data_IF_716649261402
#
_entry.id   IF_716649261402
#
_cell.length_a   1.000
_cell.length_b   1.000
_cell.length_c   1.000
_cell.angle_alpha   90.00
_cell.angle_beta   90.00
_cell.angle_gamma   90.00
#
_symmetry.space_group_name_H-M   'P 1'
#
loop_
_entity.id
_entity.type
_entity.pdbx_description
1 polymer ?
#
# COMPACT_ATOMS: atom_id res chain seq x y z
N UNK A 1 -41.93 -59.70 -2.47
CA UNK A 1 -41.15 -59.51 -4.00
C UNK A 1 -41.92 -58.57 -4.62
N UNK A 2 -41.03 -57.12 -4.90
CA UNK A 2 -41.36 -56.41 -6.04
C UNK A 2 -42.55 -56.75 -7.39
N UNK A 3 -43.60 -57.27 -7.81
CA UNK A 3 -43.35 -57.62 -9.15
C UNK A 3 -42.55 -56.82 -10.28
N UNK A 4 -42.64 -57.35 -11.33
CA UNK A 4 -41.84 -57.09 -12.56
C UNK A 4 -42.03 -55.89 -13.34
N UNK A 5 -43.40 -55.56 -13.09
CA UNK A 5 -44.16 -54.07 -13.27
C UNK A 5 -43.92 -53.22 -12.34
N UNK A 6 -43.78 -53.52 -11.25
CA UNK A 6 -43.87 -52.25 -10.03
C UNK A 6 -42.01 -51.84 -9.90
N UNK A 7 -41.27 -53.12 -10.06
CA UNK A 7 -39.31 -52.88 -10.19
C UNK A 7 -39.39 -51.55 -11.70
N UNK A 8 -39.92 -52.18 -13.16
CA UNK A 8 -39.66 -51.54 -14.35
C UNK A 8 -40.76 -50.11 -13.85
N UNK A 9 -41.94 -49.76 -13.29
CA UNK A 9 -42.39 -48.56 -13.11
C UNK A 9 -41.32 -48.08 -12.24
N UNK A 10 -40.44 -48.31 -11.19
CA UNK A 10 -39.75 -47.64 -10.16
C UNK A 10 -38.58 -47.07 -10.98
N UNK A 11 -37.95 -48.29 -11.89
CA UNK A 11 -36.40 -47.59 -12.82
C UNK A 11 -36.89 -46.36 -13.87
N UNK A 12 -37.83 -46.40 -14.48
CA UNK A 12 -38.70 -45.48 -15.14
C UNK A 12 -38.25 -44.10 -14.07
N UNK A 13 -39.38 -44.39 -13.40
CA UNK A 13 -39.51 -42.95 -12.55
C UNK A 13 -38.06 -42.05 -11.60
N UNK A 14 -36.93 -43.41 -11.47
CA UNK A 14 -35.62 -42.67 -10.91
C UNK A 14 -34.71 -41.93 -12.17
N UNK A 15 -35.36 -42.76 -13.68
CA UNK A 15 -34.55 -41.94 -15.00
C UNK A 15 -35.20 -40.74 -14.95
N UNK A 16 -36.67 -40.39 -14.95
CA UNK A 16 -37.63 -39.52 -15.43
C UNK A 16 -36.91 -38.67 -14.60
N UNK A 17 -36.51 -38.70 -12.72
CA UNK A 17 -36.46 -37.52 -11.91
C UNK A 17 -35.00 -37.47 -12.00
N UNK A 18 -34.33 -38.37 -12.51
CA UNK A 18 -32.80 -37.96 -12.46
C UNK A 18 -32.07 -36.64 -12.94
N UNK A 19 -31.79 -35.98 -12.12
CA UNK A 19 -30.87 -34.55 -12.23
C UNK A 19 -29.79 -34.35 -13.12
N UNK A 20 -29.15 -35.74 -14.03
CA UNK A 20 -28.20 -36.09 -15.17
C UNK A 20 -29.25 -36.51 -16.22
N UNK A 21 -28.91 -35.56 -17.19
CA UNK A 21 -29.55 -35.47 -18.46
C UNK A 21 -29.31 -37.21 -19.41
N UNK A 22 -30.34 -37.32 -19.28
CA UNK A 22 -30.12 -39.09 -19.91
C UNK A 22 -30.89 -38.82 -21.09
N UNK A 23 -30.33 -39.66 -22.22
CA UNK A 23 -30.99 -39.92 -23.84
C UNK A 23 -30.53 -41.76 -23.74
N UNK A 24 -31.29 -41.88 -24.23
CA UNK A 24 -31.41 -43.50 -25.11
C UNK A 24 -31.70 -43.34 -26.62
N UNK A 25 -30.79 -43.74 -27.13
CA UNK A 25 -31.17 -44.39 -28.93
C UNK A 25 -31.25 -45.87 -29.54
N UNK A 26 -31.43 -45.92 -30.32
CA UNK A 26 -31.71 -47.27 -31.18
C UNK A 26 -30.35 -48.11 -31.16
N UNK A 27 -29.69 -49.05 -31.39
CA UNK A 27 -28.41 -49.91 -31.93
C UNK A 27 -28.09 -49.32 -33.28
N UNK A 28 -29.08 -48.50 -34.27
CA UNK A 28 -29.38 -48.71 -35.50
C UNK A 28 -27.80 -47.48 -36.11
N UNK A 29 -26.65 -48.07 -36.37
CA UNK A 29 -25.56 -47.07 -36.69
C UNK A 29 -25.91 -46.33 -38.30
N UNK A 30 -26.50 -47.13 -39.06
CA UNK A 30 -26.78 -46.72 -40.54
C UNK A 30 -27.48 -45.95 -41.04
N UNK A 31 -27.65 -45.18 -42.38
CA UNK A 31 -28.49 -44.12 -42.34
C UNK A 31 -28.84 -43.20 -41.63
N UNK A 32 -27.29 -42.64 -40.99
CA UNK A 32 -27.65 -41.03 -39.97
C UNK A 32 -28.03 -41.34 -39.10
N UNK A 33 -28.06 -42.45 -38.49
CA UNK A 33 -28.29 -42.98 -36.93
C UNK A 33 -27.34 -42.95 -36.19
N UNK A 34 -27.25 -43.48 -34.52
CA UNK A 34 -28.04 -43.89 -33.94
C UNK A 34 -29.39 -42.75 -33.87
N UNK A 35 -30.66 -43.23 -33.55
CA UNK A 35 -31.80 -42.40 -33.32
C UNK A 35 -32.44 -42.28 -31.53
N UNK A 36 -33.17 -41.03 -31.40
CA UNK A 36 -33.25 -41.03 -30.38
C UNK A 36 -34.38 -41.62 -30.03
N UNK A 37 -34.88 -42.62 -28.95
CA UNK A 37 -35.70 -43.84 -28.74
C UNK A 37 -36.53 -42.33 -26.90
N UNK A 38 -35.71 -42.36 -26.18
CA UNK A 38 -35.76 -41.70 -24.94
C UNK A 38 -35.01 -40.62 -24.47
N UNK A 39 -35.66 -39.63 -23.83
CA UNK A 39 -34.87 -38.68 -23.36
C UNK A 39 -35.98 -38.20 -22.00
N UNK A 40 -34.79 -37.45 -20.70
CA UNK A 40 -35.91 -37.73 -19.83
C UNK A 40 -35.59 -36.09 -19.36
N UNK A 41 -36.41 -35.48 -18.77
CA UNK A 41 -36.97 -34.30 -18.68
C UNK A 41 -35.56 -33.00 -18.37
N UNK A 42 -34.72 -33.61 -17.78
CA UNK A 42 -33.15 -33.22 -17.56
C UNK A 42 -32.49 -33.02 -18.91
N UNK A 43 -32.50 -34.14 -19.55
CA UNK A 43 -32.04 -33.87 -21.25
C UNK A 43 -32.98 -32.33 -21.86
N UNK A 44 -34.21 -32.96 -22.30
CA UNK A 44 -34.98 -31.32 -22.69
C UNK A 44 -34.88 -30.27 -22.23
N UNK A 45 -34.43 -30.16 -20.95
CA UNK A 45 -34.01 -28.97 -20.14
C UNK A 45 -32.80 -28.53 -20.48
N UNK A 46 -31.50 -29.18 -20.37
CA UNK A 46 -30.27 -29.09 -21.02
C UNK A 46 -30.01 -28.59 -22.40
N UNK A 47 -30.59 -29.29 -23.17
CA UNK A 47 -30.91 -28.43 -24.65
C UNK A 47 -31.83 -27.83 -25.59
N UNK A 48 -33.03 -27.84 -24.26
CA UNK A 48 -34.17 -26.26 -25.16
C UNK A 48 -34.54 -27.19 -26.28
N UNK A 49 -35.08 -28.62 -26.35
CA UNK A 49 -35.39 -29.33 -26.98
C UNK A 49 -36.68 -29.66 -26.70
N UNK A 50 -38.20 -29.92 -27.15
CA UNK A 50 -38.75 -30.90 -26.15
C UNK A 50 -38.75 -32.09 -26.55
N UNK A 51 -39.04 -33.31 -25.77
CA UNK A 51 -39.12 -34.90 -26.27
C UNK A 51 -39.40 -35.24 -27.50
N UNK A 52 -40.57 -34.57 -28.03
CA UNK A 52 -41.46 -34.67 -29.23
C UNK A 52 -40.46 -34.68 -30.80
N UNK A 53 -39.77 -33.48 -30.28
CA UNK A 53 -38.61 -33.12 -30.94
C UNK A 53 -37.93 -34.06 -31.29
N UNK A 54 -37.10 -34.48 -30.05
CA UNK A 54 -35.98 -35.54 -30.06
C UNK A 54 -36.16 -36.64 -30.51
N UNK A 55 -37.35 -36.84 -30.00
CA UNK A 55 -37.70 -39.04 -30.43
C UNK A 55 -37.67 -38.88 -31.83
N UNK A 56 -36.65 -39.71 -32.34
CA UNK A 56 -37.03 -40.09 -33.66
C UNK A 56 -35.64 -39.34 -34.59
N UNK A 57 -35.17 -38.50 -33.60
CA UNK A 57 -34.14 -37.66 -34.08
C UNK A 57 -32.69 -37.89 -34.17
N UNK A 58 -31.54 -37.66 -34.92
CA UNK A 58 -30.63 -37.94 -34.46
C UNK A 58 -29.74 -37.51 -33.46
N UNK A 59 -29.36 -37.39 -32.72
CA UNK A 59 -28.18 -36.45 -31.65
C UNK A 59 -27.42 -35.31 -31.92
N UNK A 60 -27.40 -35.55 -33.71
CA UNK A 60 -26.33 -34.55 -34.00
C UNK A 60 -26.98 -33.82 -34.62
N UNK A 61 -28.24 -33.59 -34.27
CA UNK A 61 -28.88 -32.39 -34.32
C UNK A 61 -28.70 -31.19 -33.11
N UNK A 62 -27.52 -31.43 -32.31
CA UNK A 62 -26.65 -30.97 -31.31
C UNK A 62 -25.55 -30.53 -31.54
N UNK A 63 -24.83 -30.85 -32.60
CA UNK A 63 -23.52 -30.37 -33.20
C UNK A 63 -23.63 -29.43 -34.22
N UNK A 64 -22.67 -28.71 -33.89
CA UNK A 64 -22.45 -27.34 -34.48
C UNK A 64 -21.38 -27.22 -35.22
N UNK A 65 -20.67 -25.89 -35.27
CA UNK A 65 -19.32 -25.26 -35.47
C UNK A 65 -18.35 -25.46 -34.80
N UNK A 66 -18.50 -25.42 -33.93
CA UNK A 66 -17.47 -25.82 -33.03
C UNK A 66 -17.13 -26.93 -32.25
N UNK A 67 -17.91 -27.43 -32.55
CA UNK A 67 -18.25 -29.55 -32.30
C UNK A 67 -16.84 -30.03 -32.53
N UNK A 68 -15.73 -30.58 -31.82
CA UNK A 68 -14.75 -30.99 -32.09
C UNK A 68 -15.30 -32.40 -32.54
N UNK A 69 -14.81 -32.52 -34.02
CA UNK A 69 -14.56 -33.76 -35.17
C UNK A 69 -14.11 -34.89 -34.82
N UNK A 70 -12.93 -34.94 -34.01
CA UNK A 70 -12.00 -35.95 -33.50
C UNK A 70 -13.02 -37.27 -32.31
N UNK A 71 -13.41 -36.05 -31.46
CA UNK A 71 -14.50 -36.29 -30.28
C UNK A 71 -15.04 -37.22 -30.69
N UNK A 72 -16.29 -36.91 -31.91
CA UNK A 72 -17.08 -37.47 -32.46
C UNK A 72 -16.94 -38.59 -33.33
N UNK A 73 -15.55 -38.54 -34.28
CA UNK A 73 -15.06 -39.63 -34.85
C UNK A 73 -14.46 -41.16 -33.59
N UNK A 74 -14.16 -40.96 -32.60
CA UNK A 74 -13.57 -41.64 -31.72
C UNK A 74 -15.05 -42.01 -30.81
N UNK A 75 -16.13 -41.32 -30.80
CA UNK A 75 -17.19 -41.85 -30.10
C UNK A 75 -17.98 -42.87 -31.46
N UNK A 76 -17.87 -42.52 -32.39
CA UNK A 76 -18.48 -43.16 -33.89
C UNK A 76 -17.65 -44.97 -33.48
N UNK A 77 -16.21 -45.24 -33.55
CA UNK A 77 -15.88 -45.67 -33.23
C UNK A 77 -16.32 -46.66 -32.01
N UNK A 78 -16.01 -46.17 -31.33
CA UNK A 78 -16.36 -46.98 -29.95
C UNK A 78 -17.89 -47.57 -30.23
N UNK A 79 -18.70 -47.10 -30.15
CA UNK A 79 -20.49 -47.04 -30.46
C UNK A 79 -20.27 -48.30 -31.54
N UNK A 80 -19.33 -48.60 -32.97
CA UNK A 80 -19.29 -49.63 -33.76
C UNK A 80 -18.51 -50.45 -33.31
N UNK A 81 -17.53 -50.45 -32.29
CA UNK A 81 -17.02 -51.92 -31.71
C UNK A 81 -17.71 -52.59 -30.44
N UNK A 82 -18.82 -51.64 -30.05
CA UNK A 82 -19.83 -51.83 -29.08
C UNK A 82 -18.78 -51.38 -27.56
N UNK A 83 -18.23 -50.79 -27.33
CA UNK A 83 -17.21 -50.38 -26.10
C UNK A 83 -18.00 -48.62 -25.57
N UNK A 84 -17.64 -48.53 -24.27
CA UNK A 84 -17.59 -47.88 -23.66
C UNK A 84 -17.27 -46.41 -24.21
N UNK A 85 -18.01 -45.08 -24.40
CA UNK A 85 -17.40 -43.96 -24.67
C UNK A 85 -17.21 -42.91 -23.24
N UNK A 86 -16.26 -42.31 -23.61
CA UNK A 86 -16.21 -40.97 -22.31
C UNK A 86 -15.35 -39.59 -23.35
N UNK A 87 -16.27 -38.53 -23.18
CA UNK A 87 -15.30 -37.48 -23.67
C UNK A 87 -16.04 -36.31 -23.24
N UNK A 88 -16.14 -35.03 -23.89
CA UNK A 88 -16.38 -33.72 -23.94
C UNK A 88 -16.31 -32.90 -25.03
N UNK A 89 -17.21 -32.19 -25.73
CA UNK A 89 -17.16 -31.21 -26.71
C UNK A 89 -17.89 -30.28 -26.77
N UNK A 90 -18.52 -29.28 -27.38
CA UNK A 90 -19.34 -28.48 -27.90
C UNK A 90 -21.16 -29.07 -28.87
N UNK A 91 -21.71 -28.69 -27.79
CA UNK A 91 -23.30 -29.25 -28.55
C UNK A 91 -23.71 -27.92 -28.53
N UNK A 92 -25.38 -27.88 -28.87
CA UNK A 92 -25.80 -26.50 -29.36
C UNK A 92 -27.22 -26.64 -28.50
N UNK A 93 -27.80 -26.00 -28.11
CA UNK A 93 -29.12 -26.18 -27.58
C UNK A 93 -30.00 -25.47 -29.08
N UNK A 94 -31.27 -25.54 -28.78
CA UNK A 94 -32.25 -24.87 -29.82
C UNK A 94 -32.36 -23.42 -29.96
N UNK A 95 -32.16 -22.77 -29.35
CA UNK A 95 -31.93 -21.33 -29.58
C UNK A 95 -30.30 -21.24 -29.94
N UNK A 96 -29.58 -22.09 -30.55
CA UNK A 96 -28.07 -21.82 -30.84
C UNK A 96 -27.09 -21.12 -29.97
N UNK A 97 -27.30 -21.53 -28.47
CA UNK A 97 -26.50 -20.85 -27.66
C UNK A 97 -25.67 -22.24 -27.73
N UNK A 98 -24.54 -22.06 -27.63
CA UNK A 98 -23.29 -23.58 -27.50
C UNK A 98 -23.07 -23.73 -26.21
N UNK A 99 -23.28 -24.82 -25.46
CA UNK A 99 -22.39 -25.56 -24.43
C UNK A 99 -21.44 -26.76 -24.21
N UNK A 100 -20.35 -26.37 -23.18
CA UNK A 100 -19.31 -27.83 -23.81
C UNK A 100 -20.28 -28.83 -22.67
N UNK A 101 -20.44 -29.89 -23.39
CA UNK A 101 -21.13 -31.44 -22.55
C UNK A 101 -20.32 -32.05 -22.21
N UNK A 102 -20.02 -32.67 -21.25
CA UNK A 102 -19.23 -33.97 -20.99
C UNK A 102 -20.61 -35.46 -20.88
N UNK A 103 -19.97 -36.38 -21.73
CA UNK A 103 -20.93 -37.28 -21.77
C UNK A 103 -20.11 -38.79 -21.44
N UNK A 104 -20.89 -39.87 -21.17
CA UNK A 104 -20.63 -41.30 -21.07
C UNK A 104 -21.82 -42.12 -21.92
N UNK A 105 -21.00 -42.95 -22.70
CA UNK A 105 -22.09 -44.06 -23.41
C UNK A 105 -22.00 -45.05 -23.43
N UNK A 106 -22.88 -45.65 -23.05
CA UNK A 106 -22.91 -47.27 -22.69
C UNK A 106 -23.56 -48.49 -23.86
N UNK A 107 -23.67 -49.26 -23.95
CA UNK A 107 -24.08 -50.25 -24.95
C UNK A 107 -25.00 -51.18 -24.04
N UNK A 108 -26.73 -51.09 -24.31
CA UNK A 108 -27.03 -51.81 -23.58
C UNK A 108 -27.78 -53.25 -24.71
N UNK A 109 -27.33 -54.35 -24.12
CA UNK A 109 -27.27 -55.71 -24.89
C UNK A 109 -28.90 -56.62 -24.31
N UNK A 110 -29.21 -57.05 -25.32
CA UNK A 110 -30.13 -58.24 -25.04
C UNK A 110 -30.08 -59.46 -24.40
N UNK A 111 -30.91 -60.50 -23.96
CA UNK A 111 -30.41 -61.07 -23.30
C UNK A 111 -30.09 -62.69 -24.58
N UNK A 112 -29.60 -62.15 -25.83
CA UNK A 112 -28.83 -62.51 -26.56
C UNK A 112 -27.30 -62.22 -26.71
N UNK A 113 -27.00 -61.14 -25.76
CA UNK A 113 -26.02 -60.30 -25.73
C UNK A 113 -25.77 -59.58 -26.93
N UNK A 114 -26.79 -58.77 -28.08
CA UNK A 114 -26.54 -58.04 -28.90
C UNK A 114 -27.25 -56.80 -28.25
N UNK A 115 -26.25 -55.97 -29.10
CA UNK A 115 -26.39 -54.77 -28.63
C UNK A 115 -27.58 -54.10 -29.22
N UNK A 116 -28.76 -53.56 -28.33
CA UNK A 116 -30.07 -53.27 -28.67
C UNK A 116 -30.35 -51.84 -28.28
N UNK A 117 -29.60 -51.48 -27.54
CA UNK A 117 -29.78 -49.67 -27.37
C UNK A 117 -28.03 -49.14 -26.93
N UNK A 118 -28.27 -47.94 -26.90
CA UNK A 118 -27.12 -47.05 -26.43
C UNK A 118 -27.72 -45.73 -25.13
N UNK A 119 -27.14 -46.05 -24.11
CA UNK A 119 -27.24 -45.08 -23.25
C UNK A 119 -26.68 -44.03 -22.92
N UNK A 120 -26.73 -42.69 -22.71
CA UNK A 120 -25.86 -41.45 -22.99
C UNK A 120 -26.56 -40.92 -21.07
N UNK A 121 -25.44 -40.39 -20.74
CA UNK A 121 -25.88 -39.92 -19.64
C UNK A 121 -24.76 -38.64 -19.76
N UNK A 122 -25.30 -37.32 -19.27
CA UNK A 122 -25.03 -35.99 -20.04
C UNK A 122 -24.88 -35.06 -19.19
N UNK A 123 -23.86 -34.01 -19.10
CA UNK A 123 -23.22 -32.88 -18.08
C UNK A 123 -23.14 -31.78 -18.87
N UNK A 124 -23.90 -30.86 -18.50
CA UNK A 124 -23.29 -29.20 -19.35
C UNK A 124 -22.44 -29.05 -18.02
N UNK A 125 -21.14 -28.55 -18.72
CA UNK A 125 -20.05 -28.15 -17.91
C UNK A 125 -19.27 -26.61 -18.08
N UNK A 126 -20.15 -26.08 -19.03
CA UNK A 126 -20.08 -24.79 -19.68
C UNK A 126 -19.95 -23.86 -17.88
N UNK A 127 -21.10 -23.80 -16.94
CA UNK A 127 -20.72 -23.18 -16.08
C UNK A 127 -19.71 -23.05 -14.95
N UNK A 128 -19.44 -24.73 -14.76
CA UNK A 128 -18.16 -24.92 -14.23
C UNK A 128 -16.95 -24.30 -14.80
N UNK A 129 -16.50 -24.51 -16.06
CA UNK A 129 -15.59 -23.67 -16.44
C UNK A 129 -15.34 -22.46 -16.80
N UNK A 130 -16.52 -21.39 -16.91
CA UNK A 130 -16.42 -20.28 -16.91
C UNK A 130 -16.04 -19.81 -15.18
N UNK A 131 -17.09 -20.58 -13.90
CA UNK A 131 -16.49 -19.91 -12.73
C UNK A 131 -15.02 -20.37 -12.59
N UNK A 132 -14.65 -21.33 -13.04
CA UNK A 132 -13.06 -21.71 -12.92
C UNK A 132 -12.51 -20.80 -13.72
N UNK A 133 -12.75 -20.11 -14.57
CA UNK A 133 -11.93 -19.36 -15.75
C UNK A 133 -11.90 -18.01 -14.98
N UNK A 134 -13.37 -17.31 -14.95
CA UNK A 134 -13.68 -15.87 -13.90
C UNK A 134 -12.58 -16.24 -12.80
N UNK A 135 -12.82 -16.78 -11.55
CA UNK A 135 -11.30 -17.50 -10.25
C UNK A 135 -10.14 -17.40 -10.63
N UNK A 136 -9.98 -17.41 -11.92
CA UNK A 136 -8.46 -17.20 -12.41
C UNK A 136 -8.01 -16.10 -12.86
N UNK A 137 -9.15 -15.56 -13.77
CA UNK A 137 -8.90 -13.92 -13.75
C UNK A 137 -9.26 -13.29 -12.60
N UNK A 138 -9.61 -12.98 -12.10
CA UNK A 138 -9.49 -12.50 -10.77
C UNK A 138 -8.48 -12.61 -10.08
N UNK A 139 -7.73 -13.86 -10.03
CA UNK A 139 -6.60 -14.40 -8.86
C UNK A 139 -5.42 -13.78 -9.77
N UNK A 140 -5.52 -13.52 -11.37
CA UNK A 140 -4.20 -13.04 -11.74
C UNK A 140 -4.44 -11.44 -11.69
N UNK A 141 -5.42 -10.99 -11.87
CA UNK A 141 -5.66 -9.28 -11.92
C UNK A 141 -5.01 -9.10 -10.38
N UNK A 142 -5.48 -9.84 -9.54
CA UNK A 142 -4.74 -9.40 -7.89
C UNK A 142 -3.15 -9.45 -8.04
N UNK A 143 -2.73 -10.52 -8.58
CA UNK A 143 -1.63 -10.63 -8.53
C UNK A 143 -0.68 -9.39 -9.29
N UNK A 144 -1.56 -8.87 -10.64
CA UNK A 144 -0.98 -7.87 -11.52
C UNK A 144 -0.66 -6.24 -10.55
N UNK A 145 -1.31 -6.19 -10.02
CA UNK A 145 -1.90 -4.96 -8.88
C UNK A 145 0.10 -4.60 -8.73
N UNK A 146 0.42 -3.39 -8.99
CA UNK A 146 1.01 -2.36 -8.51
C UNK A 146 1.07 -1.97 -6.89
N UNK A 147 -0.03 -1.92 -6.41
CA UNK A 147 -0.21 -2.06 -5.22
C UNK A 147 -0.09 -3.16 -3.79
N UNK A 148 0.39 -2.86 -3.50
CA UNK A 148 0.79 -4.21 -2.22
C UNK A 148 -0.94 -4.55 -1.61
N UNK A 149 -0.82 -6.13 -1.99
CA UNK A 149 -1.98 -6.35 -1.14
C UNK A 149 -1.88 -7.28 -0.21
N UNK A 150 -2.69 -7.63 0.75
CA UNK A 150 -3.16 -9.29 1.03
C UNK A 150 -4.76 -8.77 2.07
N UNK A 151 -4.80 -10.40 1.73
CA UNK A 151 -5.86 -10.96 2.65
C UNK A 151 -5.86 -11.70 4.16
N UNK A 152 -6.60 -11.29 4.60
CA UNK A 152 -6.41 -11.72 6.42
C UNK A 152 -7.95 -12.28 6.72
N UNK A 153 -7.63 -14.24 7.13
CA UNK A 153 -8.82 -14.38 8.11
C UNK A 153 -8.97 -12.96 9.18
N UNK A 154 -10.03 -13.87 9.77
CA UNK A 154 -10.78 -12.62 11.19
C UNK A 154 -9.66 -12.82 12.34
N UNK A 155 -9.26 -13.99 12.77
CA UNK A 155 -7.86 -14.36 13.21
C UNK A 155 -6.91 -12.93 13.11
N UNK A 156 -6.78 -12.18 11.55
CA UNK A 156 -5.24 -12.26 10.92
C UNK A 156 -4.24 -12.62 10.54
N UNK A 157 -4.81 -13.76 9.77
CA UNK A 157 -3.85 -14.31 9.34
C UNK A 157 -3.37 -14.53 7.98
N UNK A 158 -2.76 -14.42 7.62
CA UNK A 158 -2.12 -13.65 5.99
C UNK A 158 -2.82 -14.68 4.79
N UNK A 159 -3.94 -14.60 4.39
CA UNK A 159 -4.13 -16.19 3.47
C UNK A 159 -3.79 -15.97 2.29
N UNK A 160 -3.90 -14.74 1.83
CA UNK A 160 -3.42 -13.84 0.38
C UNK A 160 -2.21 -12.79 0.32
N UNK A 161 -1.24 -12.82 -0.40
CA UNK A 161 -0.47 -11.94 -0.75
C UNK A 161 -0.09 -11.56 -2.31
N UNK A 162 -0.02 -10.22 -2.99
CA UNK A 162 0.33 -10.45 -4.06
C UNK A 162 2.03 -10.20 -4.45
N UNK A 163 2.25 -10.09 -5.36
CA UNK A 163 3.82 -10.20 -5.68
C UNK A 163 4.12 -8.43 -5.30
N UNK A 164 3.49 -7.66 -5.27
CA UNK A 164 3.65 -6.27 -4.74
C UNK A 164 4.31 -6.14 -3.66
N UNK A 165 3.30 -6.69 -2.72
CA UNK A 165 3.72 -6.86 -1.03
C UNK A 165 4.64 -7.71 -1.07
N UNK A 166 5.24 -8.63 -1.78
CA UNK A 166 6.20 -9.56 -1.81
C UNK A 166 7.58 -8.53 -2.22
N UNK A 167 7.47 -7.50 -2.66
CA UNK A 167 8.66 -6.85 -3.76
C UNK A 167 9.17 -5.55 -2.08
N UNK A 168 7.48 -4.65 -1.81
CA UNK A 168 8.00 -4.32 -1.07
C UNK A 168 8.88 -4.88 0.38
N UNK A 169 7.82 -5.77 0.60
CA UNK A 169 8.46 -5.88 2.26
C UNK A 169 9.61 -7.02 2.54
N UNK A 170 9.97 -7.20 1.14
CA UNK A 170 11.46 -8.27 0.97
C UNK A 170 11.28 -9.49 1.35
N UNK A 171 10.02 -10.02 1.82
CA UNK A 171 9.74 -11.01 2.21
C UNK A 171 8.94 -12.29 1.12
N UNK A 172 9.46 -13.77 0.71
CA UNK A 172 8.52 -14.62 0.20
C UNK A 172 7.63 -14.99 0.38
N UNK A 173 6.60 -15.58 -0.82
CA UNK A 173 4.87 -15.79 -0.27
C UNK A 173 4.94 -17.13 0.67
N UNK A 174 6.18 -17.62 0.62
CA UNK A 174 6.23 -19.29 1.95
C UNK A 174 6.57 -18.65 3.33
N UNK A 175 7.25 -17.10 3.50
CA UNK A 175 7.39 -16.60 4.68
C UNK A 175 6.05 -15.71 5.08
N UNK A 176 5.08 -15.02 4.07
CA UNK A 176 4.03 -14.35 4.58
C UNK A 176 2.54 -15.05 4.45
N UNK A 177 2.67 -16.28 3.91
CA UNK A 177 1.51 -16.91 4.22
C UNK A 177 1.03 -18.11 5.57
N UNK A 178 0.08 -17.70 6.15
CA UNK A 178 -0.13 -18.15 7.28
C UNK A 178 0.11 -17.16 8.43
N UNK A 179 1.18 -16.53 8.08
CA UNK A 179 2.03 -15.49 9.02
C UNK A 179 0.78 -14.44 9.48
N UNK A 180 1.11 -13.15 10.09
CA UNK A 180 0.60 -12.36 11.21
C UNK A 180 1.38 -10.88 10.17
N UNK A 181 0.58 -9.97 9.62
CA UNK A 181 0.85 -8.86 9.67
C UNK A 181 1.25 -7.99 10.52
N UNK A 182 1.38 -8.63 11.70
CA UNK A 182 2.39 -7.92 12.78
C UNK A 182 3.73 -8.25 12.30
N UNK A 183 4.50 -8.94 11.76
CA UNK A 183 5.79 -9.37 11.37
C UNK A 183 6.50 -8.46 10.80
N UNK A 184 5.47 -7.12 10.01
CA UNK A 184 6.10 -5.57 9.17
C UNK A 184 6.47 -4.92 10.79
N UNK A 185 5.88 -5.22 11.95
CA UNK A 185 5.80 -4.14 13.37
C UNK A 185 7.55 -3.30 13.68
N UNK A 186 7.27 -2.59 13.14
CA UNK A 186 8.72 -1.67 13.67
C UNK A 186 9.16 -1.36 14.97
N UNK A 187 8.23 -1.22 15.86
CA UNK A 187 7.94 -0.83 17.02
C UNK A 187 7.69 0.41 17.08
N UNK A 188 7.51 1.72 16.47
CA UNK A 188 7.33 3.30 16.51
C UNK A 188 6.13 3.51 16.93
N UNK A 189 4.95 2.14 17.06
CA UNK A 189 3.84 2.56 17.33
C UNK A 189 3.70 1.89 18.73
N UNK A 190 2.92 2.59 19.66
CA UNK A 190 2.25 2.20 20.92
C UNK A 190 0.94 1.79 21.13
N UNK A 191 0.89 1.39 22.24
CA UNK A 191 -0.19 -0.07 22.29
C UNK A 191 -1.79 0.64 22.07
N UNK A 192 -1.51 2.19 22.79
CA UNK A 192 -2.91 2.66 22.54
C UNK A 192 -3.30 2.72 21.04
N UNK A 193 -2.72 3.14 19.95
CA UNK A 193 -2.60 2.93 18.88
C UNK A 193 -2.83 1.69 18.11
N UNK A 194 -2.47 0.36 18.54
CA UNK A 194 -3.04 -0.76 17.99
C UNK A 194 -4.71 -1.33 18.86
N UNK A 195 -4.71 -0.68 20.12
CA UNK A 195 -5.92 -0.87 20.44
C UNK A 195 -7.15 -0.04 19.52
N UNK A 196 -6.90 1.57 19.32
CA UNK A 196 -7.65 1.95 18.72
C UNK A 196 -7.74 0.86 17.10
N UNK A 197 -6.62 0.72 16.67
CA UNK A 197 -6.55 0.19 15.52
C UNK A 197 -7.59 -1.18 15.56
N UNK A 198 -7.45 -1.68 16.46
CA UNK A 198 -8.66 -3.09 16.74
C UNK A 198 -10.26 -2.86 16.87
N UNK A 199 -9.97 -1.70 17.57
CA UNK A 199 -11.92 -1.25 17.86
C UNK A 199 -12.13 -0.55 16.42
N UNK A 200 -11.63 0.10 15.61
CA UNK A 200 -11.99 0.59 14.45
C UNK A 200 -12.23 -0.83 13.59
N UNK A 201 -11.81 -1.44 13.26
CA UNK A 201 -11.91 -2.99 12.29
C UNK A 201 -12.92 -3.90 12.87
N UNK A 202 -13.28 -3.90 14.09
CA UNK A 202 -14.66 -4.26 15.15
C UNK A 202 -15.49 -3.28 14.37
N UNK A 203 -15.63 -2.29 13.63
CA UNK A 203 -16.74 -1.81 13.57
C UNK A 203 -17.47 -2.10 12.26
N UNK A 204 -16.47 -2.96 10.78
CA UNK A 204 -17.23 -3.28 10.31
C UNK A 204 -16.95 -2.04 8.72
N UNK A 205 -16.43 -1.00 8.76
CA UNK A 205 -16.72 0.03 8.31
C UNK A 205 -15.12 -0.02 7.75
N UNK A 206 -14.91 0.77 6.47
CA UNK A 206 -13.47 0.28 5.60
C UNK A 206 -12.81 1.97 6.60
N UNK A 207 -11.48 1.26 7.27
CA UNK A 207 -10.31 2.09 7.99
C UNK A 207 -9.82 2.76 6.80
N UNK A 208 -8.88 3.66 7.23
CA UNK A 208 -7.71 4.22 6.62
C UNK A 208 -6.50 4.04 7.71
N UNK A 209 -5.53 3.91 7.42
CA UNK A 209 -4.50 4.33 8.80
C UNK A 209 -2.95 4.30 8.09
N UNK A 210 -1.79 4.83 8.74
CA UNK A 210 -0.59 4.98 8.61
C UNK A 210 0.21 3.90 9.63
N UNK A 211 0.78 3.00 9.02
CA UNK A 211 1.78 2.16 9.49
C UNK A 211 3.40 2.32 9.51
N UNK A 212 4.02 2.43 10.67
CA UNK A 212 5.44 2.61 10.42
C UNK A 212 6.07 0.86 10.82
N UNK A 213 6.38 0.64 9.07
CA UNK A 213 6.43 -0.99 9.23
C UNK A 213 8.25 -1.06 8.47
N UNK A 214 8.00 -2.14 9.03
CA UNK A 214 10.27 -2.79 8.78
C UNK A 214 10.13 -3.79 7.84
N UNK A 215 10.91 -3.38 7.23
CA UNK A 215 11.08 -4.71 6.14
C UNK A 215 12.32 -5.69 6.30
N UNK A 216 11.85 -6.79 5.62
CA UNK A 216 12.65 -7.97 6.32
C UNK A 216 14.56 -7.95 6.22
N UNK A 217 14.98 -6.63 5.51
CA UNK A 217 16.29 -6.10 5.95
C UNK A 217 16.39 -5.15 7.03
N UNK A 218 15.40 -5.04 7.67
CA UNK A 218 15.70 -4.15 8.80
C UNK A 218 14.76 -2.76 8.51
N UNK A 219 15.07 -1.85 7.22
CA UNK A 219 14.98 -0.71 6.76
C UNK A 219 13.51 -0.27 7.46
N UNK A 220 13.30 1.02 7.35
CA UNK A 220 11.59 0.90 7.93
C UNK A 220 11.58 1.68 6.50
N UNK A 221 10.07 1.73 6.58
CA UNK A 221 9.25 2.49 5.22
C UNK A 221 7.39 2.57 6.09
N UNK A 222 6.83 3.80 5.84
CA UNK A 222 5.76 4.36 5.98
C UNK A 222 4.46 3.77 5.01
N UNK A 223 3.87 2.94 5.47
CA UNK A 223 2.52 2.56 4.66
C UNK A 223 1.26 3.04 4.92
N UNK A 224 1.00 3.80 4.35
CA UNK A 224 -0.80 4.12 3.87
C UNK A 224 -1.74 2.96 3.99
N UNK A 225 -2.53 2.30 4.54
CA UNK A 225 -3.23 0.85 4.43
C UNK A 225 -4.20 1.70 4.10
N UNK A 226 -5.39 0.85 3.41
CA UNK A 226 -7.22 1.38 3.31
C UNK A 226 -7.48 -0.37 2.78
N UNK A 227 -8.36 -0.78 4.44
CA UNK A 227 -8.86 -2.18 4.81
C UNK A 227 -10.22 -1.73 5.04
N UNK A 228 -10.48 -3.11 4.33
CA UNK A 228 -12.12 -3.37 3.99
C UNK A 228 -12.98 -4.92 4.38
N UNK A 229 -13.49 -4.97 5.47
CA UNK A 229 -13.86 -5.99 5.34
C UNK A 229 -14.51 -7.15 4.18
N UNK A 230 -14.70 -8.49 4.34
CA UNK A 230 -15.43 -9.05 3.03
C UNK A 230 -16.07 -10.18 4.00
N UNK A 231 -17.63 -9.73 4.34
CA UNK A 231 -18.30 -10.29 3.94
C UNK A 231 -19.54 -11.37 3.56
N UNK A 232 -19.31 -12.14 3.77
CA UNK A 232 -20.11 -13.59 3.23
C UNK A 232 -21.94 -13.54 3.23
N UNK A 233 -22.82 -14.08 2.41
CA UNK A 233 -24.23 -14.06 2.03
C UNK A 233 -25.07 -13.71 3.20
N UNK A 234 -24.40 -13.80 5.12
CA UNK A 234 -25.08 -13.78 5.86
C UNK A 234 -25.12 -12.27 6.40
N UNK A 235 -23.98 -11.33 6.21
CA UNK A 235 -23.38 -10.57 6.29
C UNK A 235 -22.28 -10.25 7.51
N UNK A 236 -21.70 -11.99 7.58
CA UNK A 236 -20.89 -11.84 9.13
C UNK A 236 -19.66 -11.44 8.01
N UNK A 237 -18.75 -10.98 8.84
CA UNK A 237 -17.01 -10.43 8.25
C UNK A 237 -16.13 -11.66 8.36
N UNK A 238 -15.82 -12.78 7.48
CA UNK A 238 -14.88 -13.69 7.18
C UNK A 238 -13.16 -13.33 7.18
N UNK A 239 -13.36 -12.54 6.11
CA UNK A 239 -11.91 -11.66 5.70
C UNK A 239 -11.72 -10.24 5.85
N UNK A 240 -10.18 -9.84 5.58
CA UNK A 240 -10.45 -8.43 5.50
C UNK A 240 -9.19 -8.12 4.03
N UNK A 241 -9.42 -7.59 3.50
CA UNK A 241 -8.93 -6.81 1.91
C UNK A 241 -7.91 -5.62 2.84
N UNK A 242 -6.62 -5.91 2.61
CA UNK A 242 -6.16 -4.26 3.11
C UNK A 242 -4.76 -4.15 1.70
N UNK A 243 -5.20 -2.95 1.07
CA UNK A 243 -4.03 -2.61 -0.23
C UNK A 243 -3.75 -0.92 0.62
N UNK A 244 -1.93 -1.21 0.15
CA UNK A 244 -1.09 -0.20 0.82
C UNK A 244 -0.35 0.36 0.24
N UNK A 245 0.06 1.88 0.17
CA UNK A 245 0.82 2.37 -0.93
C UNK A 245 1.94 2.81 -0.10
N UNK A 246 2.93 2.78 -0.21
CA UNK A 246 4.87 3.35 0.11
C UNK A 246 4.55 4.47 0.32
N UNK A 247 4.22 5.52 1.25
CA UNK A 247 4.45 6.71 1.41
C UNK A 247 5.81 7.26 2.00
N UNK A 248 7.31 6.53 1.86
CA UNK A 248 8.23 7.21 2.58
C UNK A 248 9.04 7.67 1.94
N UNK A 249 8.58 8.15 0.10
CA UNK A 249 9.39 9.19 -0.51
C UNK A 249 8.68 10.42 -0.31
N UNK A 250 6.91 10.36 -0.65
CA UNK A 250 6.14 11.43 0.19
C UNK A 250 6.63 12.06 1.59
N UNK A 251 6.70 11.77 2.52
CA UNK A 251 7.08 12.18 3.52
C UNK A 251 8.28 12.40 3.70
N UNK A 252 9.30 11.75 3.35
CA UNK A 252 10.75 12.10 3.04
C UNK A 252 10.70 13.40 2.39
N UNK A 253 10.31 13.43 1.20
CA UNK A 253 9.99 14.82 0.55
C UNK A 253 9.28 15.60 1.34
N UNK A 254 8.40 16.12 1.80
CA UNK A 254 7.46 16.56 2.65
C UNK A 254 8.99 16.93 3.97
N UNK A 255 9.25 15.82 4.65
CA UNK A 255 10.15 15.94 5.97
C UNK A 255 11.29 16.76 5.48
N UNK A 256 12.12 16.48 4.10
CA UNK A 256 13.06 17.44 3.68
C UNK A 256 12.81 18.72 3.35
N UNK A 257 11.57 18.89 2.73
CA UNK A 257 10.94 20.29 2.54
C UNK A 257 10.61 21.43 3.89
N UNK A 258 10.12 20.74 4.90
CA UNK A 258 10.17 21.40 6.06
C UNK A 258 11.82 21.73 6.66
N UNK A 259 12.30 20.83 6.69
CA UNK A 259 14.16 20.73 7.13
C UNK A 259 14.38 22.36 6.41
N UNK A 260 14.13 22.02 4.82
CA UNK A 260 14.99 23.38 4.28
C UNK A 260 13.76 24.90 4.75
N UNK A 261 12.92 24.68 4.87
CA UNK A 261 11.91 25.73 5.43
C UNK A 261 12.38 26.66 6.75
N UNK A 262 13.14 25.52 7.69
CA UNK A 262 13.60 25.97 8.78
C UNK A 262 14.76 25.89 8.78
N UNK A 263 15.80 25.66 8.39
CA UNK A 263 16.75 25.58 8.51
C UNK A 263 17.93 26.05 7.27
N UNK A 264 19.07 26.81 8.08
CA UNK A 264 20.11 27.07 6.67
C UNK A 264 20.65 26.08 6.21
N UNK A 265 21.38 25.98 4.75
CA UNK A 265 21.65 24.44 4.41
C UNK A 265 22.93 24.69 4.49
N UNK A 266 23.91 26.07 4.62
CA UNK A 266 25.59 25.77 4.67
C UNK A 266 25.49 25.96 6.17
N UNK A 267 25.09 25.83 7.25
CA UNK A 267 25.34 26.15 8.66
C UNK A 267 24.35 24.82 9.49
N UNK A 268 23.45 24.25 9.02
CA UNK A 268 22.11 23.58 9.96
C UNK A 268 21.81 24.02 11.22
N UNK A 269 22.16 25.82 11.55
CA UNK A 269 21.09 26.89 12.24
C UNK A 269 19.90 26.74 11.81
N UNK A 270 18.84 27.06 12.44
CA UNK A 270 17.46 27.86 11.86
C UNK A 270 18.06 29.08 10.91
N UNK A 271 16.95 29.00 10.06
CA UNK A 271 17.12 30.16 9.27
C UNK A 271 16.73 30.98 9.64
N UNK A 272 16.94 32.53 8.97
CA UNK A 272 16.03 33.76 9.27
C UNK A 272 14.05 33.77 9.55
N UNK A 273 13.68 33.35 8.34
CA UNK A 273 12.47 32.68 8.64
C UNK A 273 12.32 32.68 10.16
N UNK A 274 12.88 31.27 10.12
CA UNK A 274 12.46 30.44 11.80
C UNK A 274 12.72 31.06 12.43
N UNK A 275 13.90 32.11 13.02
CA UNK A 275 14.00 32.88 13.80
C UNK A 275 13.03 33.88 14.08
N UNK A 276 12.53 34.78 12.77
CA UNK A 276 11.89 35.93 13.03
C UNK A 276 10.01 34.70 13.23
N UNK A 277 9.63 33.82 13.05
CA UNK A 277 8.60 32.88 13.25
C UNK A 277 8.83 32.68 15.06
N UNK A 278 9.64 32.15 15.53
CA UNK A 278 10.32 32.19 16.65
C UNK A 278 9.90 33.46 17.72
N UNK A 279 10.55 34.65 17.34
CA UNK A 279 10.22 35.67 17.80
C UNK A 279 9.12 36.36 18.19
N UNK A 280 8.25 36.12 17.17
CA UNK A 280 6.46 36.65 17.11
C UNK A 280 5.98 35.77 17.71
N UNK A 281 6.02 34.23 17.64
CA UNK A 281 5.61 33.54 18.58
C UNK A 281 6.03 33.96 19.92
N UNK A 282 7.27 33.89 20.59
CA UNK A 282 7.81 34.08 21.96
C UNK A 282 7.40 35.16 22.83
N UNK A 283 7.31 36.80 22.22
CA UNK A 283 7.41 38.02 22.62
C UNK A 283 6.02 37.68 23.34
N UNK A 284 4.56 37.59 22.61
CA UNK A 284 3.68 37.45 23.41
C UNK A 284 3.66 37.19 24.96
N UNK A 285 4.34 35.48 24.90
CA UNK A 285 3.77 34.53 25.82
C UNK A 285 5.13 34.99 26.50
N UNK A 286 6.28 35.57 26.25
CA UNK A 286 7.26 36.31 27.50
C UNK A 286 6.50 37.19 28.34
N UNK A 287 5.83 38.39 27.51
CA UNK A 287 4.97 39.47 28.46
C UNK A 287 4.16 39.38 29.08
N UNK A 288 3.42 38.08 29.07
CA UNK A 288 2.07 37.45 30.01
C UNK A 288 2.90 36.64 31.23
N UNK A 289 3.99 36.17 30.92
CA UNK A 289 4.27 35.23 31.95
C UNK A 289 5.38 36.67 32.70
N UNK A 290 6.07 37.24 32.50
CA UNK A 290 6.88 38.48 33.02
C UNK A 290 8.45 37.61 33.41
N UNK A 291 8.84 36.83 32.94
CA UNK A 291 10.64 36.03 32.62
C UNK A 291 11.06 36.90 31.60
N UNK A 292 12.44 37.25 31.70
CA UNK A 292 13.07 37.87 30.88
C UNK A 292 13.16 37.26 29.26
N UNK A 293 13.63 38.05 28.27
CA UNK A 293 13.94 37.65 27.46
C UNK A 293 14.74 38.51 26.56
N UNK A 294 16.11 37.95 25.90
CA UNK A 294 17.31 38.34 25.66
C UNK A 294 17.75 37.80 24.25
N UNK A 295 18.23 38.91 23.38
CA UNK A 295 18.51 38.77 22.07
C UNK A 295 19.70 39.12 21.48
N UNK A 296 20.71 38.57 20.96
CA UNK A 296 21.52 38.35 20.43
C UNK A 296 22.47 38.58 19.15
N UNK A 297 22.61 39.46 18.11
CA UNK A 297 22.54 39.65 17.04
C UNK A 297 24.79 39.84 16.88
N UNK A 298 25.11 38.94 16.10
CA UNK A 298 26.50 38.51 16.36
C UNK A 298 26.74 38.90 14.88
N UNK A 299 27.91 39.50 14.14
CA UNK A 299 28.67 39.57 12.96
C UNK A 299 30.27 38.99 12.77
N UNK A 300 30.37 38.15 12.17
CA UNK A 300 31.86 38.01 11.33
C UNK A 300 33.03 39.25 10.89
N UNK A 301 33.15 39.78 12.02
CA UNK A 301 34.47 40.71 11.92
C UNK A 301 35.26 40.42 10.27
N UNK A 302 35.27 41.58 9.64
CA UNK A 302 36.30 41.55 8.60
C UNK A 302 35.58 40.58 7.62
N UNK A 303 34.41 39.63 7.64
CA UNK A 303 34.18 38.43 6.64
C UNK A 303 34.44 38.83 5.18
N UNK A 304 34.05 40.01 4.54
CA UNK A 304 34.37 40.50 3.22
C UNK A 304 35.81 40.37 2.87
N UNK A 305 36.87 40.97 3.66
CA UNK A 305 38.35 40.76 3.64
C UNK A 305 38.70 38.84 3.58
N UNK A 306 38.22 38.14 4.34
CA UNK A 306 38.31 36.64 3.61
C UNK A 306 38.06 36.09 2.45
N UNK A 307 36.85 36.68 2.44
CA UNK A 307 36.51 36.12 0.86
C UNK A 307 37.23 36.87 -0.23
N UNK A 308 37.65 37.76 -0.33
CA UNK A 308 38.26 38.58 -0.35
C UNK A 308 39.93 38.31 -1.51
N UNK A 309 39.94 37.65 -0.07
CA UNK A 309 41.65 37.12 -0.51
C UNK A 309 41.43 35.43 -0.40
N UNK A 310 40.83 34.36 0.16
CA UNK A 310 40.75 32.97 0.26
C UNK A 310 39.95 32.61 -0.34
N UNK A 311 38.57 33.36 -1.39
CA UNK A 311 37.38 33.15 -1.74
C UNK A 311 36.19 32.04 -1.25
N UNK A 312 35.34 32.49 -1.46
CA UNK A 312 34.20 31.79 -1.28
C UNK A 312 33.83 30.74 -0.17
N UNK A 313 34.28 29.82 -0.47
CA UNK A 313 34.65 28.70 0.16
C UNK A 313 35.61 28.36 1.53
N UNK A 314 36.25 29.26 1.42
CA UNK A 314 37.14 29.34 2.84
C UNK A 314 36.16 30.38 3.47
N UNK A 315 35.33 31.37 3.35
CA UNK A 315 34.09 31.92 3.41
C UNK A 315 33.27 31.12 4.53
N UNK A 316 32.55 30.23 3.55
CA UNK A 316 31.61 29.27 4.23
C UNK A 316 32.37 28.11 5.13
N UNK A 317 33.91 27.74 5.12
CA UNK A 317 34.43 27.05 6.36
C UNK A 317 34.43 28.55 7.14
N UNK A 318 34.50 29.24 7.21
CA UNK A 318 34.47 30.05 8.11
C UNK A 318 33.00 30.36 8.89
N UNK A 319 31.90 30.43 8.17
CA UNK A 319 30.81 30.16 8.86
C UNK A 319 30.23 29.35 9.52
N UNK A 320 30.73 28.13 9.00
CA UNK A 320 30.07 26.96 9.62
C UNK A 320 31.45 26.71 10.57
N UNK A 321 32.17 27.13 10.60
CA UNK A 321 33.26 26.98 12.38
C UNK A 321 32.20 27.87 13.20
N UNK A 322 32.31 28.99 13.31
CA UNK A 322 31.49 30.19 13.95
C UNK A 322 30.09 29.58 14.50
N UNK A 323 29.34 28.87 13.17
CA UNK A 323 27.82 28.28 13.57
C UNK A 323 27.83 26.99 14.42
N UNK A 324 28.92 25.93 14.18
CA UNK A 324 29.39 25.05 15.43
C UNK A 324 29.55 25.88 16.93
N UNK A 325 30.53 26.82 16.73
CA UNK A 325 30.75 27.55 18.14
C UNK A 325 29.00 28.00 18.58
N UNK A 326 28.40 28.47 18.46
CA UNK A 326 27.22 28.63 18.51
C UNK A 326 26.44 27.88 18.98
N UNK A 327 26.27 26.94 18.04
CA UNK A 327 25.20 25.51 18.34
C UNK A 327 25.82 24.54 19.56
N UNK A 328 26.86 24.56 19.57
CA UNK A 328 28.12 24.02 21.09
C UNK A 328 27.27 24.79 22.73
N UNK A 329 27.75 26.20 22.58
CA UNK A 329 27.28 27.17 23.74
C UNK A 329 25.94 27.45 24.13
N UNK A 330 25.30 27.49 23.11
CA UNK A 330 23.51 27.34 23.59
C UNK A 330 23.47 26.09 24.26
N UNK A 331 22.07 26.60 24.84
CA UNK A 331 21.37 25.91 25.82
C UNK A 331 20.12 24.85 24.98
N UNK A 332 19.48 24.11 25.26
CA UNK A 332 18.35 23.22 24.65
C UNK A 332 17.22 24.47 24.40
N UNK A 333 17.16 25.36 25.11
CA UNK A 333 16.07 26.21 24.96
C UNK A 333 16.30 27.47 24.02
N UNK A 334 17.71 27.83 24.14
CA UNK A 334 18.22 28.96 23.12
C UNK A 334 18.13 28.52 21.88
N UNK A 335 17.76 29.59 20.71
CA UNK A 335 17.81 29.31 19.40
C UNK A 335 18.90 30.26 18.68
N UNK A 336 19.59 29.50 17.85
CA UNK A 336 20.99 30.10 17.15
C UNK A 336 20.48 29.75 15.62
N UNK A 337 20.37 31.23 15.04
CA UNK A 337 20.01 31.31 13.77
C UNK A 337 21.12 31.93 12.78
N UNK A 338 21.33 31.55 11.76
CA UNK A 338 21.94 32.48 10.48
C UNK A 338 20.69 33.60 10.05
N UNK A 339 20.81 34.91 10.48
CA UNK A 339 20.29 35.90 10.13
C UNK A 339 20.19 36.61 8.39
N UNK A 340 21.62 36.28 8.00
CA UNK A 340 21.95 36.84 6.57
C UNK A 340 23.76 36.79 6.84
N UNK A 341 24.14 36.35 5.49
CA UNK A 341 25.39 36.93 5.19
C UNK A 341 25.94 35.90 6.41
N UNK A 342 27.29 36.43 6.78
CA UNK A 342 28.00 35.98 7.48
C UNK A 342 27.20 36.99 9.67
N UNK A 343 26.19 36.82 8.73
CA UNK A 343 25.15 37.53 10.32
C UNK A 343 24.31 36.61 11.35
N UNK A 344 24.52 36.34 12.27
CA UNK A 344 23.57 35.11 13.23
C UNK A 344 23.10 36.23 14.54
N UNK A 345 22.01 35.43 14.90
CA UNK A 345 20.80 35.63 15.70
C UNK A 345 20.63 34.74 16.68
N UNK A 346 20.77 35.03 17.91
CA UNK A 346 20.96 34.00 19.27
C UNK A 346 19.74 34.50 20.12
N UNK A 347 18.66 33.82 20.57
CA UNK A 347 16.99 33.88 21.22
C UNK A 347 17.44 33.31 22.54
N UNK A 348 17.89 33.94 23.76
CA UNK A 348 18.17 33.34 24.58
C UNK A 348 16.40 33.95 25.50
N UNK A 349 15.63 32.49 25.72
CA UNK A 349 14.75 32.78 26.27
C UNK A 349 14.79 32.88 28.21
N UNK A 350 14.21 33.24 28.88
CA UNK A 350 14.32 33.35 30.32
C UNK A 350 15.31 33.96 30.75
N UNK A 351 16.18 34.51 30.10
CA UNK A 351 17.57 35.14 30.12
C UNK A 351 17.46 37.11 30.50
N UNK A 352 18.05 37.46 31.50
CA UNK A 352 18.12 38.93 31.35
C UNK A 352 18.91 39.29 30.54
N UNK A 353 19.40 40.83 30.48
CA UNK A 353 20.38 41.39 29.37
C UNK A 353 21.68 41.07 30.09
N UNK A 354 21.98 40.89 31.60
CA UNK A 354 23.56 40.58 31.84
C UNK A 354 23.55 39.33 31.55
N UNK A 355 22.80 38.29 31.46
CA UNK A 355 23.14 36.48 31.58
C UNK A 355 23.33 36.59 29.79
N UNK A 356 22.74 37.35 29.26
CA UNK A 356 22.64 37.33 27.82
C UNK A 356 24.17 37.55 27.11
N UNK A 357 24.56 38.92 28.22
CA UNK A 357 25.90 39.72 27.73
C UNK A 357 26.73 38.33 28.41
N UNK A 358 26.63 37.56 29.19
CA UNK A 358 27.62 36.63 29.80
C UNK A 358 27.73 35.44 28.90
N UNK A 359 26.52 34.77 28.08
CA UNK A 359 26.50 34.33 27.15
C UNK A 359 27.64 34.72 26.17
N UNK A 360 27.07 35.75 25.22
CA UNK A 360 27.79 36.70 24.12
C UNK A 360 29.50 36.31 24.38
N UNK A 361 29.59 37.19 25.77
CA UNK A 361 31.51 37.16 25.80
C UNK A 361 31.91 35.56 25.58
N UNK A 362 31.55 34.70 26.25
CA UNK A 362 31.44 33.10 26.28
C UNK A 362 32.05 32.67 24.91
N UNK A 363 30.61 33.27 24.04
CA UNK A 363 31.04 32.71 22.47
C UNK A 363 31.94 33.43 22.09
N UNK A 364 32.13 35.12 22.23
CA UNK A 364 33.16 35.70 21.93
C UNK A 364 34.45 35.54 21.95
N UNK A 365 35.15 34.91 22.95
CA UNK A 365 36.21 34.33 23.30
C UNK A 365 36.24 33.15 22.89
N UNK A 366 35.08 32.47 22.47
CA UNK A 366 35.28 30.98 22.08
C UNK A 366 35.57 30.85 20.42
N UNK A 367 35.38 31.68 20.20
CA UNK A 367 35.46 32.27 18.41
C UNK A 367 36.59 33.03 18.07
N UNK A 368 36.89 33.53 19.13
CA UNK A 368 38.30 34.61 19.49
C UNK A 368 39.63 33.57 18.91
N UNK A 369 39.42 32.30 19.69
CA UNK A 369 40.38 31.33 20.19
C UNK A 369 40.05 30.23 19.08
N UNK A 370 38.72 30.20 18.18
CA UNK A 370 39.16 29.79 17.08
C UNK A 370 40.46 29.72 15.84
N UNK A 371 41.07 28.33 15.70
CA UNK A 371 42.39 28.34 14.31
C UNK A 371 41.27 27.46 13.37
N UNK A 372 40.87 28.84 12.24
CA UNK A 372 40.46 28.02 11.03
C UNK A 372 41.14 27.44 10.29
N UNK A 373 41.41 26.38 9.82
CA UNK A 373 42.37 26.29 8.50
C UNK A 373 42.25 27.12 7.37
N UNK A 374 43.45 27.21 6.45
CA UNK A 374 43.55 28.48 5.26
C UNK A 374 43.33 29.80 5.90
N UNK A 375 42.48 30.46 7.06
CA UNK A 375 42.18 31.68 7.43
C UNK A 375 42.63 32.58 8.13
N UNK A 376 42.82 30.85 9.14
CA UNK A 376 43.79 31.92 10.57
C UNK A 376 42.68 32.13 11.73
N UNK A 377 42.98 32.38 12.51
CA UNK A 377 41.88 33.43 13.50
C UNK A 377 40.85 34.48 12.82
N UNK A 378 39.55 34.28 13.56
CA UNK A 378 38.35 35.30 12.91
C UNK A 378 38.18 35.77 14.58
N UNK A 379 37.48 37.37 14.25
CA UNK A 379 36.60 37.69 15.65
C UNK A 379 35.38 37.82 14.78
N UNK A 380 34.52 37.88 16.67
CA UNK A 380 33.28 38.40 15.50
C UNK A 380 32.91 39.54 16.92
N UNK A 381 31.80 40.76 16.47
CA UNK A 381 31.25 41.50 16.98
C UNK A 381 29.73 41.54 17.45
N UNK A 382 29.24 41.47 18.77
CA UNK A 382 28.10 41.11 19.06
C UNK A 382 27.06 42.55 19.56
N UNK A 383 25.55 42.47 19.23
CA UNK A 383 24.74 43.25 20.06
C UNK A 383 23.81 42.34 20.98
N UNK A 384 23.89 43.01 22.10
CA UNK A 384 22.37 41.97 22.61
C UNK A 384 21.78 43.38 23.32
N UNK A 385 20.49 42.64 23.24
CA UNK A 385 19.20 43.84 23.96
C UNK A 385 18.35 42.68 24.71
N UNK A 386 18.06 42.88 25.80
CA UNK A 386 16.65 42.25 26.55
C UNK A 386 15.42 43.04 26.13
N UNK A 387 14.31 42.32 25.73
CA UNK A 387 12.86 42.81 25.53
C UNK A 387 12.68 43.48 26.58
N UNK A 388 11.91 45.04 26.07
CA UNK A 388 11.23 46.09 27.23
C UNK A 388 9.89 45.57 26.79
N UNK A 389 9.42 45.83 28.10
CA UNK A 389 7.57 45.82 28.23
C UNK A 389 6.79 46.53 26.85
N UNK A 390 6.08 45.99 26.07
CA UNK A 390 5.03 46.45 25.34
C UNK A 390 6.40 46.72 23.86
N UNK A 391 7.42 46.10 23.79
CA UNK A 391 7.80 45.80 22.57
C UNK A 391 7.76 44.70 21.73
N UNK A 392 8.65 45.40 20.57
CA UNK A 392 7.75 44.23 19.40
C UNK A 392 9.21 43.99 18.79
N UNK A 393 9.00 42.56 17.86
CA UNK A 393 9.92 41.85 17.91
C UNK A 393 11.15 42.93 16.88
N UNK A 394 10.68 43.44 15.97
CA UNK A 394 11.65 44.74 15.15
C UNK A 394 12.26 45.58 15.77
N UNK A 395 11.47 46.10 16.91
CA UNK A 395 12.28 47.09 17.97
C UNK A 395 13.25 46.91 18.70
N UNK A 396 12.99 45.42 19.27
CA UNK A 396 14.11 44.73 19.80
C UNK A 396 15.53 44.25 18.68
N UNK A 397 15.56 43.62 18.09
CA UNK A 397 16.18 43.61 16.55
C UNK A 397 16.76 44.56 16.19
N UNK A 398 16.40 46.34 16.38
CA UNK A 398 16.92 47.18 15.86
C UNK A 398 17.62 47.72 16.92
N UNK A 399 17.60 47.53 18.44
CA UNK A 399 18.21 47.99 19.19
C UNK A 399 19.60 46.85 19.48
N UNK A 400 19.34 45.36 19.28
CA UNK A 400 20.44 44.95 19.57
C UNK A 400 21.47 44.57 17.90
N UNK A 401 20.76 45.36 16.63
CA UNK A 401 21.62 45.79 15.85
C UNK A 401 22.34 47.28 16.09
N UNK A 402 21.76 48.07 16.27
CA UNK A 402 22.21 49.57 17.03
C UNK A 402 23.36 48.75 18.04
N UNK A 403 23.49 48.11 19.03
CA UNK A 403 24.45 47.72 20.04
C UNK A 403 25.82 47.32 19.02
N UNK A 404 25.20 46.38 18.32
CA UNK A 404 26.36 45.62 17.19
C UNK A 404 27.04 46.01 16.77
N UNK A 405 26.28 47.60 16.35
CA UNK A 405 27.15 48.87 15.09
C UNK A 405 28.33 49.68 16.39
N UNK A 406 27.53 49.34 17.52
CA UNK A 406 28.59 50.29 18.38
C UNK A 406 30.01 48.95 18.57
N UNK A 407 29.63 47.89 18.49
CA UNK A 407 30.71 47.09 18.70
C UNK A 407 31.81 47.39 17.72
N UNK A 408 31.18 47.17 16.19
CA UNK A 408 32.13 47.18 15.09
C UNK A 408 32.92 48.80 15.45
N UNK A 409 32.20 50.37 16.16
CA UNK A 409 32.73 51.07 15.82
C UNK A 409 33.69 51.30 16.96
N UNK A 410 33.86 50.56 17.62
CA UNK A 410 34.53 50.26 19.74
C UNK A 410 35.74 49.74 19.29
N UNK A 411 35.90 49.38 18.16
CA UNK A 411 36.98 48.52 17.79
C UNK A 411 37.11 46.82 17.69
N UNK A 412 35.54 46.50 17.39
CA UNK A 412 35.26 45.10 17.25
C UNK A 412 35.37 43.73 17.62
N UNK A 413 35.47 42.76 17.85
CA UNK A 413 35.78 41.78 19.07
C UNK A 413 35.06 42.12 20.18
N UNK A 414 34.21 42.66 20.04
CA UNK A 414 33.37 42.67 21.94
C UNK A 414 31.89 42.66 21.43
N UNK A 415 31.13 42.60 22.71
CA UNK A 415 29.94 42.50 23.05
C UNK A 415 29.63 44.15 23.25
N UNK A 416 28.81 44.61 23.10
CA UNK A 416 28.15 45.70 23.29
C UNK A 416 26.16 45.66 23.37
N UNK A 417 26.02 46.15 24.76
CA UNK A 417 24.20 45.87 25.56
C UNK A 417 23.56 47.43 24.85
N UNK A 418 22.50 47.31 24.56
CA UNK A 418 21.38 48.18 24.24
C UNK A 418 20.33 48.74 25.47
#
# INVERSE_FOLDING_TARGET
MTSSSQRLALLEAVVEQSFNAVLITDANLANGGPFIVYVNPAFCSMTGYTAEALIGASPRILQGPDTDPQVIERMRECLSESLFFEGSTVNYRADGSPYIVEWKISPVRDDAGTVCNFVSVQQNISPRIRAEREQHLLAQALNAALDPIIITDCNSTIVFANEAFQQITGYSSSEILGENPRMLSSGKHDEAFYAQFKEALKSGAPLRTTFINKRKDGSLFYAEHSISPLCNLEGAVTHYVSISQDVTTRLGREQKLLEIAHSDPLTGLDNRRSAEHTLERQIPAVSMSGKPFSLIICDIDHFKAVNDRYGHPAGDSVITSVAAILKQRIRLLDVAARWGGEEFLILVPDSSLKQAAELAERIRKSVESLVIPETGSVTISLGVAELSAGETAASLIQRADKALYQAKRLGRNRVECA
#
